data_IF_742601040004
#
_entry.id   IF_742601040004
#
_cell.length_a   1.000
_cell.length_b   1.000
_cell.length_c   1.000
_cell.angle_alpha   90.00
_cell.angle_beta   90.00
_cell.angle_gamma   90.00
#
_symmetry.space_group_name_H-M   'P 1'
#
loop_
_entity.id
_entity.type
_entity.pdbx_description
1 polymer ?
#
# COMPACT_ATOMS: atom_id res chain seq x y z
N UNK A 1 -10.30 18.13 -6.78
CA UNK A 1 -9.93 18.12 -5.18
C UNK A 1 -9.57 18.98 -4.77
N UNK A 2 -9.42 19.50 -3.64
CA UNK A 2 -9.27 20.65 -2.79
C UNK A 2 -7.91 20.32 -1.83
N UNK A 3 -6.92 21.09 -1.03
CA UNK A 3 -6.01 20.87 -0.41
C UNK A 3 -6.51 19.86 1.09
N UNK A 4 -7.45 20.33 1.45
CA UNK A 4 -7.67 19.62 2.32
C UNK A 4 -8.63 18.16 2.46
N UNK A 5 -9.34 17.84 1.71
CA UNK A 5 -9.43 16.99 0.81
C UNK A 5 -8.74 15.91 0.85
N UNK A 6 -7.30 15.96 -0.05
CA UNK A 6 -6.20 15.48 -0.50
C UNK A 6 -5.63 14.82 1.06
N UNK A 7 -5.19 15.94 2.37
CA UNK A 7 -4.81 15.58 3.27
C UNK A 7 -5.67 14.64 3.46
N UNK A 8 -6.76 14.59 4.21
CA UNK A 8 -7.89 13.85 4.86
C UNK A 8 -7.57 12.97 4.26
N UNK A 9 -7.98 12.54 2.88
CA UNK A 9 -7.68 11.11 2.40
C UNK A 9 -6.22 10.30 2.99
N UNK A 10 -4.91 11.21 2.54
CA UNK A 10 -3.77 11.00 2.77
C UNK A 10 -3.75 10.54 4.70
N UNK A 11 -3.93 11.18 5.30
CA UNK A 11 -4.00 10.99 6.87
C UNK A 11 -5.68 10.58 7.31
N UNK A 12 -6.27 10.01 6.60
CA UNK A 12 -7.46 9.20 7.39
C UNK A 12 -6.82 7.99 7.51
N UNK A 13 -7.36 6.89 8.85
CA UNK A 13 -7.03 5.96 9.23
C UNK A 13 -7.00 4.93 7.74
N UNK A 14 -5.90 4.08 8.03
CA UNK A 14 -5.32 3.23 9.30
C UNK A 14 -3.82 4.29 9.69
N UNK A 15 -3.81 5.18 9.32
CA UNK A 15 -2.78 6.45 8.97
C UNK A 15 -2.69 6.87 11.05
N UNK A 16 -2.04 6.03 11.85
CA UNK A 16 -1.86 6.39 13.04
C UNK A 16 -0.75 7.65 13.47
N UNK A 17 0.38 7.97 12.63
CA UNK A 17 1.50 8.83 12.79
C UNK A 17 1.68 9.57 11.23
N UNK A 18 2.05 10.70 11.03
CA UNK A 18 2.28 11.56 10.34
C UNK A 18 3.76 12.36 10.47
N UNK A 19 4.44 12.21 9.75
CA UNK A 19 5.76 13.23 9.56
C UNK A 19 6.29 13.49 8.62
N UNK A 20 6.59 14.71 8.66
CA UNK A 20 5.58 16.04 9.30
C UNK A 20 4.14 16.25 8.26
N UNK A 21 2.89 16.87 8.53
CA UNK A 21 1.50 17.36 8.28
C UNK A 21 2.06 18.41 7.48
N UNK A 22 2.98 19.48 7.40
CA UNK A 22 3.39 19.90 6.68
C UNK A 22 4.14 20.38 5.86
N UNK A 23 5.00 19.23 5.18
CA UNK A 23 5.59 18.65 4.01
C UNK A 23 4.62 18.14 3.40
N UNK A 24 3.30 17.41 3.78
CA UNK A 24 2.69 17.04 3.13
C UNK A 24 1.64 18.25 1.91
N UNK A 25 1.57 18.74 3.15
CA UNK A 25 0.45 20.35 2.73
C UNK A 25 1.17 21.07 1.52
N UNK A 26 2.40 20.93 2.07
CA UNK A 26 3.55 21.75 1.32
C UNK A 26 3.22 21.16 -0.56
N UNK A 27 3.56 19.81 -0.57
CA UNK A 27 4.01 19.13 -1.74
C UNK A 27 2.31 19.27 -2.62
N UNK A 28 1.12 19.24 -1.79
CA UNK A 28 -0.05 19.14 -2.34
C UNK A 28 -0.27 20.84 -3.02
N UNK A 29 0.03 21.77 -2.04
CA UNK A 29 0.22 23.11 -2.45
C UNK A 29 0.50 23.57 -3.28
N UNK A 30 1.85 23.02 -3.73
CA UNK A 30 2.95 23.05 -4.60
C UNK A 30 2.49 22.16 -5.96
N UNK A 31 1.71 21.53 -5.93
CA UNK A 31 1.38 20.41 -7.00
C UNK A 31 2.33 19.50 -7.56
N UNK A 32 3.44 19.65 -6.29
CA UNK A 32 4.81 18.37 -6.11
C UNK A 32 3.95 16.66 -6.66
N UNK A 33 4.50 16.20 -7.68
CA UNK A 33 4.20 14.59 -7.97
C UNK A 33 4.33 13.94 -6.74
N UNK A 34 3.35 12.98 -6.25
CA UNK A 34 3.59 12.75 -5.02
C UNK A 34 3.66 10.98 -5.35
N UNK A 35 4.54 10.11 -4.74
CA UNK A 35 4.89 8.34 -4.95
C UNK A 35 4.64 8.33 -3.56
N UNK A 36 3.98 7.37 -3.15
CA UNK A 36 3.61 6.21 -2.21
C UNK A 36 4.43 5.03 -2.37
N UNK A 37 4.98 4.15 -1.24
CA UNK A 37 4.92 2.64 -1.65
C UNK A 37 4.59 1.92 -0.06
N UNK A 38 4.80 0.67 -0.52
CA UNK A 38 4.26 -0.06 0.53
C UNK A 38 4.32 -1.15 0.44
N UNK A 39 5.63 -2.17 1.39
CA UNK A 39 5.97 -3.47 0.85
C UNK A 39 5.40 -4.50 1.65
N UNK A 40 5.66 -5.52 1.06
CA UNK A 40 5.12 -7.17 2.08
C UNK A 40 5.98 -8.46 1.63
N UNK A 41 6.16 -9.06 2.68
CA UNK A 41 6.87 -10.42 2.20
C UNK A 41 5.54 -11.31 2.11
N UNK A 42 5.41 -11.93 1.28
CA UNK A 42 4.28 -12.62 0.63
C UNK A 42 4.45 -14.70 1.31
N UNK A 43 3.80 -14.42 2.58
CA UNK A 43 3.95 -15.50 3.36
C UNK A 43 2.57 -16.55 4.33
N UNK A 44 1.88 -16.15 3.31
CA UNK A 44 0.35 -16.95 3.21
C UNK A 44 -1.02 -16.41 2.98
N UNK A 45 -2.12 -16.67 3.69
CA UNK A 45 -3.63 -16.39 3.26
C UNK A 45 -3.47 -14.69 3.63
N UNK A 46 -4.35 -13.76 2.59
CA UNK A 46 -4.20 -12.77 3.45
C UNK A 46 -5.48 -12.91 4.65
N UNK A 47 -4.75 -11.84 5.41
CA UNK A 47 -5.75 -11.55 7.04
C UNK A 47 -6.18 -10.29 6.39
N UNK A 48 -7.11 -9.66 7.47
CA UNK A 48 -8.10 -8.45 7.23
C UNK A 48 -7.14 -7.12 7.29
N UNK A 49 -6.05 -7.51 7.49
CA UNK A 49 -5.10 -5.99 7.61
C UNK A 49 -4.29 -6.02 6.82
N UNK A 50 -3.31 -6.92 6.06
CA UNK A 50 -3.20 -7.05 5.06
C UNK A 50 -4.21 -6.94 3.60
N UNK A 51 -5.00 -7.86 3.64
CA UNK A 51 -5.77 -7.80 2.63
C UNK A 51 -7.07 -6.39 2.93
N UNK A 52 -7.59 -6.23 3.98
CA UNK A 52 -9.24 -5.14 3.90
C UNK A 52 -8.24 -3.65 4.17
N UNK A 53 -7.60 -3.38 5.09
CA UNK A 53 -7.48 -2.72 5.85
C UNK A 53 -6.39 -1.93 4.36
N UNK A 54 -5.09 -2.54 4.33
CA UNK A 54 -4.35 -2.51 2.73
C UNK A 54 -5.36 -1.70 2.23
N UNK A 55 -5.99 -2.19 1.42
CA UNK A 55 -7.07 -2.37 0.45
C UNK A 55 -7.93 -0.74 0.34
N UNK A 56 -8.47 -0.16 2.31
CA UNK A 56 -8.72 1.09 2.21
C UNK A 56 -7.92 2.08 2.12
N UNK A 57 -6.44 2.04 2.58
CA UNK A 57 -5.77 2.94 2.58
C UNK A 57 -5.03 3.28 0.88
N UNK A 58 -4.38 1.94 0.18
CA UNK A 58 -4.39 2.13 -0.96
C UNK A 58 -5.12 2.73 -1.67
N UNK A 59 -6.87 2.94 -1.92
CA UNK A 59 -7.90 3.47 -2.54
C UNK A 59 -7.45 5.19 -2.25
N UNK A 60 -7.53 5.46 -0.80
CA UNK A 60 -7.83 6.49 0.08
C UNK A 60 -6.08 7.35 -0.77
N UNK A 61 -4.97 6.88 -0.89
CA UNK A 61 -4.03 7.51 -1.48
C UNK A 61 -4.48 7.85 -3.17
N UNK A 62 -4.59 6.71 -4.00
CA UNK A 62 -4.78 6.58 -4.86
C UNK A 62 -6.02 7.97 -5.34
N UNK A 63 -7.05 8.19 -4.91
CA UNK A 63 -8.34 9.00 -4.46
C UNK A 63 -7.86 10.36 -3.88
N UNK A 64 -6.60 10.26 -3.44
CA UNK A 64 -5.63 11.78 -3.23
C UNK A 64 -4.93 12.16 -4.52
N UNK A 65 -4.80 11.10 -5.35
CA UNK A 65 -3.79 11.10 -6.51
C UNK A 65 -2.52 11.36 -6.70
N UNK A 66 -1.89 10.25 -6.18
CA UNK A 66 -0.93 9.60 -5.26
C UNK A 66 -0.57 8.78 -6.21
N UNK A 67 0.69 8.64 -6.86
CA UNK A 67 1.00 7.71 -7.56
C UNK A 67 1.69 5.98 -5.94
N UNK A 68 1.10 4.58 -6.29
CA UNK A 68 1.36 3.96 -5.45
C UNK A 68 2.30 2.67 -5.70
N UNK A 69 3.10 2.59 -5.20
CA UNK A 69 3.82 1.22 -5.98
C UNK A 69 4.12 0.46 -4.31
N UNK A 70 3.19 -0.95 -4.80
CA UNK A 70 3.25 -2.02 -4.16
C UNK A 70 4.69 -2.75 -4.40
N UNK A 71 5.11 -3.04 -3.13
CA UNK A 71 6.56 -3.94 -3.43
C UNK A 71 6.19 -5.38 -3.18
N UNK A 72 6.20 -6.10 -4.10
CA UNK A 72 6.30 -7.42 -3.80
C UNK A 72 7.60 -8.33 -3.11
N UNK A 73 7.89 -8.37 -1.96
CA UNK A 73 9.64 -8.49 -1.59
C UNK A 73 9.67 -9.96 -1.45
N UNK A 74 9.41 -10.46 -2.34
CA UNK A 74 9.58 -12.11 -2.61
C UNK A 74 11.20 -12.26 -2.21
N UNK A 75 12.48 -11.48 -2.34
CA UNK A 75 13.47 -11.66 -2.39
C UNK A 75 13.62 -11.88 -0.31
N UNK A 76 12.86 -11.04 0.63
CA UNK A 76 13.13 -10.92 1.50
C UNK A 76 11.88 -11.93 2.45
N UNK A 77 10.68 -12.61 2.08
CA UNK A 77 10.31 -13.43 1.91
C UNK A 77 11.35 -15.18 2.25
N UNK A 78 12.01 -15.10 1.07
CA UNK A 78 12.93 -15.94 0.68
C UNK A 78 14.22 -16.04 1.88
N UNK A 79 14.72 -14.95 1.54
CA UNK A 79 16.05 -14.53 3.22
C UNK A 79 15.14 -15.35 4.36
N UNK A 80 13.81 -14.76 4.78
CA UNK A 80 13.29 -14.93 5.86
C UNK A 80 12.40 -16.23 6.18
N UNK A 81 13.11 -17.23 5.06
CA UNK A 81 12.62 -18.93 5.05
C UNK A 81 11.22 -18.63 4.79
N UNK A 82 10.12 -17.67 4.47
CA UNK A 82 8.78 -17.65 4.58
C UNK A 82 8.59 -19.38 3.45
N UNK A 83 7.20 -19.64 3.14
CA UNK A 83 6.59 -20.56 2.76
C UNK A 83 7.88 -21.75 2.70
N UNK A 84 8.39 -22.18 4.00
CA UNK A 84 9.70 -22.98 3.61
C UNK A 84 10.96 -22.73 2.88
N UNK A 85 11.32 -21.55 2.42
CA UNK A 85 11.85 -20.72 1.60
C UNK A 85 11.81 -21.48 -0.23
N UNK A 86 10.72 -22.29 -0.62
CA UNK A 86 10.15 -21.61 -1.86
C UNK A 86 9.79 -20.41 -2.16
N UNK A 87 10.70 -20.22 -3.69
CA UNK A 87 10.27 -19.17 -4.52
C UNK A 87 9.19 -18.66 -4.81
N UNK A 88 8.69 -20.63 -5.27
CA UNK A 88 7.88 -20.70 -6.52
C UNK A 88 6.09 -20.05 -5.51
N UNK A 89 6.19 -20.78 -4.20
CA UNK A 89 5.35 -20.59 -2.97
C UNK A 89 5.16 -19.18 -2.81
N UNK A 90 6.46 -18.48 -2.39
CA UNK A 90 6.21 -17.06 -2.36
C UNK A 90 5.97 -16.11 -3.25
N UNK A 91 6.09 -16.36 -4.59
CA UNK A 91 5.84 -15.47 -5.79
C UNK A 91 4.20 -16.16 -6.16
N UNK A 92 3.64 -17.28 -6.20
CA UNK A 92 2.51 -17.94 -5.87
C UNK A 92 1.87 -16.93 -4.96
N UNK A 93 1.90 -16.47 -3.84
CA UNK A 93 0.87 -15.98 -2.43
C UNK A 93 1.78 -14.41 -2.95
N UNK A 94 2.47 -14.38 -3.54
CA UNK A 94 2.40 -12.45 -3.63
C UNK A 94 1.36 -12.24 -5.44
N UNK A 95 1.33 -13.45 -5.99
CA UNK A 95 -0.33 -13.18 -7.24
C UNK A 95 -1.55 -12.90 -6.78
N UNK A 96 -1.93 -14.22 -5.30
CA UNK A 96 -2.61 -13.76 -4.80
C UNK A 96 -3.17 -13.05 -3.96
N UNK A 97 -2.05 -12.07 -3.65
CA UNK A 97 -2.12 -10.98 -2.59
C UNK A 97 -2.89 -9.58 -3.70
N UNK A 98 -1.99 -9.56 -4.58
CA UNK A 98 -2.55 -8.65 -5.66
C UNK A 98 -3.81 -8.91 -6.23
N UNK A 99 -4.50 -9.95 -6.71
CA UNK A 99 -6.03 -10.88 -7.21
C UNK A 99 -7.22 -10.41 -5.54
N UNK A 100 -6.20 -10.22 -4.24
CA UNK A 100 -7.14 -9.87 -3.33
C UNK A 100 -7.02 -8.40 -2.93
N UNK A 101 -6.41 -7.74 -3.68
CA UNK A 101 -6.66 -6.20 -3.06
C UNK A 101 -7.49 -5.64 -4.47
N UNK A 102 -7.12 -6.41 -5.31
CA UNK A 102 -7.85 -6.02 -6.56
C UNK A 102 -9.71 -6.25 -6.44
N UNK A 103 -9.93 -7.62 -5.81
CA UNK A 103 -11.19 -8.21 -5.39
C UNK A 103 -11.57 -7.16 -4.59
N UNK A 104 -11.00 -6.51 -3.67
CA UNK A 104 -11.34 -5.55 -2.74
C UNK A 104 -11.44 -4.11 -3.37
N UNK A 105 -11.39 -3.93 -4.79
CA UNK A 105 -11.66 -2.73 -5.38
C UNK A 105 -10.65 -1.52 -5.50
N UNK A 106 -9.55 -1.88 -5.44
CA UNK A 106 -8.29 -1.27 -5.89
C UNK A 106 -8.28 -1.01 -7.06
N UNK A 107 -7.49 -0.20 -7.99
CA UNK A 107 -7.62 -0.34 -9.06
C UNK A 107 -5.96 -1.06 -9.19
N UNK A 108 -5.97 -1.35 -10.30
CA UNK A 108 -4.80 -1.95 -10.91
C UNK A 108 -3.89 -1.69 -11.45
#
# INVERSE_FOLDING_TARGET
MDVEKRLELITAPPTEEVITLEEIREMIETGTPMIAYDGFEPSGKAHIATGLMRSIKLKDMLEAGVEFKILIADWHAWINKKMGGNMDAIQAVGKYLVKAWEACGVPM
#
